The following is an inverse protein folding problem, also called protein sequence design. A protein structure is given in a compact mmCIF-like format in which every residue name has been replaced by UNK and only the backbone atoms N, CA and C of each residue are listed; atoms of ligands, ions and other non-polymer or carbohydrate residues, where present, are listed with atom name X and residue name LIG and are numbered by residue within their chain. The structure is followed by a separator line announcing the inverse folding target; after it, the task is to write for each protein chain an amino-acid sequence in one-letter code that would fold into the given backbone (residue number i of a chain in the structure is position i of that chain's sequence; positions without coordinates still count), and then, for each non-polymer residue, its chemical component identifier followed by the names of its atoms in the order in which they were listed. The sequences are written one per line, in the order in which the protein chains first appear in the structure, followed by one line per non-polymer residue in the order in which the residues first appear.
data_IF_345574267401
#
_entry.id   IF_345574267401
#
_cell.length_a   1.000
_cell.length_b   1.000
_cell.length_c   1.000
_cell.angle_alpha   90.00
_cell.angle_beta   90.00
_cell.angle_gamma   90.00
#
_symmetry.space_group_name_H-M   'P 1'
#
loop_
_entity.id
_entity.type
_entity.pdbx_description
1 polymer ?
#
# COMPACT_ATOMS: atom_id res chain seq x y z
N UNK A 1 -22.48 -1.45 8.02
CA UNK A 1 -21.15 -1.95 7.73
C UNK A 1 -21.48 -2.74 6.28
N UNK A 2 -21.96 -3.72 5.95
CA UNK A 2 -22.29 -4.58 4.88
C UNK A 2 -22.63 -4.32 3.49
N UNK A 3 -23.88 -3.20 3.71
CA UNK A 3 -24.15 -2.50 2.45
C UNK A 3 -23.44 -1.49 2.14
N UNK A 4 -22.91 -0.84 2.78
CA UNK A 4 -21.26 -0.03 2.49
C UNK A 4 -20.56 -0.46 1.67
N UNK A 5 -20.40 -1.90 2.22
CA UNK A 5 -19.34 -2.80 1.30
C UNK A 5 -19.53 -3.46 -0.01
N UNK A 6 -20.73 -3.59 -0.28
CA UNK A 6 -21.56 -3.83 -1.58
C UNK A 6 -21.50 -2.88 -2.41
N UNK A 7 -21.30 -1.72 -2.27
CA UNK A 7 -21.10 -0.40 -3.13
C UNK A 7 -19.39 -0.09 -3.27
N UNK A 8 -18.34 -0.95 -2.69
CA UNK A 8 -16.76 -0.58 -2.80
C UNK A 8 -16.61 -1.54 -3.82
N UNK A 9 -16.94 -3.27 -3.30
CA UNK A 9 -16.02 -4.02 -3.67
C UNK A 9 -17.36 -5.15 -4.34
N UNK A 10 -17.15 -6.18 -5.02
CA UNK A 10 -17.82 -7.86 -4.95
C UNK A 10 -18.09 -8.54 -3.71
N UNK A 11 -16.70 -8.40 -3.21
CA UNK A 11 -16.43 -9.28 -2.26
C UNK A 11 -15.05 -8.61 -1.10
N UNK A 12 -15.59 -9.72 -0.28
CA UNK A 12 -13.53 -9.59 0.15
C UNK A 12 -12.57 -10.71 -0.33
N UNK A 13 -11.64 -10.09 -0.04
CA UNK A 13 -10.30 -11.02 -0.75
C UNK A 13 -9.28 -11.35 0.46
N UNK A 14 -8.60 -12.70 -0.48
CA UNK A 14 -7.48 -12.38 1.01
C UNK A 14 -6.48 -12.60 0.45
N UNK A 15 -5.44 -11.66 0.89
CA UNK A 15 -3.93 -11.35 0.83
C UNK A 15 -3.46 -12.68 0.21
N UNK A 16 -3.29 -13.83 1.07
CA UNK A 16 -2.49 -15.06 0.55
C UNK A 16 -3.02 -15.61 -0.64
N UNK A 17 -4.13 -15.46 -1.35
CA UNK A 17 -4.67 -15.62 -2.53
C UNK A 17 -4.32 -15.20 -3.88
N UNK A 18 -4.13 -13.77 -3.51
CA UNK A 18 -3.78 -12.33 -4.60
C UNK A 18 -2.13 -13.29 -5.06
N UNK A 19 -2.12 -13.45 -6.42
CA UNK A 19 -0.77 -13.63 -7.17
C UNK A 19 -0.16 -12.43 -7.42
N UNK A 20 1.14 -12.19 -6.55
CA UNK A 20 1.80 -10.98 -7.38
C UNK A 20 2.17 -11.15 -8.59
N UNK A 21 1.76 -9.71 -9.17
CA UNK A 21 2.09 -9.85 -10.96
C UNK A 21 1.12 -10.01 -11.73
N UNK A 22 -0.27 -10.50 -11.31
CA UNK A 22 -1.31 -10.70 -11.89
C UNK A 22 -2.40 -10.02 -11.56
N UNK A 23 -3.03 -9.13 -12.52
CA UNK A 23 -3.65 -7.99 -12.35
C UNK A 23 -4.90 -8.34 -11.96
N UNK A 24 -5.50 -7.47 -11.32
CA UNK A 24 -6.98 -7.92 -10.52
C UNK A 24 -7.86 -7.36 -11.41
N UNK A 25 -8.25 -7.87 -12.13
CA UNK A 25 -9.10 -7.27 -14.05
C UNK A 25 -10.68 -8.31 -13.87
N UNK A 26 -10.69 -9.28 -12.64
CA UNK A 26 -11.78 -9.66 -13.02
C UNK A 26 -13.27 -8.96 -12.49
N UNK A 27 -12.79 -7.60 -11.91
CA UNK A 27 -14.09 -6.60 -11.29
C UNK A 27 -13.59 -5.34 -11.78
N UNK A 28 -13.81 -4.88 -12.87
CA UNK A 28 -13.08 -3.22 -13.19
C UNK A 28 -13.88 -2.52 -12.08
N UNK A 29 -15.39 -2.61 -12.23
CA UNK A 29 -16.65 -1.60 -11.24
C UNK A 29 -15.53 -1.34 -9.98
N UNK A 30 -14.94 -2.19 -9.89
CA UNK A 30 -14.49 -2.21 -7.84
C UNK A 30 -13.57 -0.82 -7.68
N UNK A 31 -13.63 -0.64 -6.52
CA UNK A 31 -13.02 0.59 -6.06
C UNK A 31 -11.72 0.31 -6.23
N UNK A 32 -10.62 0.78 -6.46
CA UNK A 32 -9.18 0.52 -6.19
C UNK A 32 -8.85 -0.49 -7.56
N UNK A 33 -9.69 -0.50 -8.68
CA UNK A 33 -9.19 -1.85 -9.63
C UNK A 33 -7.78 -0.54 -10.83
N UNK A 34 -8.24 0.67 -10.82
CA UNK A 34 -7.33 1.40 -11.23
C UNK A 34 -5.91 1.38 -10.46
N UNK A 35 -4.77 1.42 -11.35
CA UNK A 35 -3.23 1.66 -10.78
C UNK A 35 -2.50 0.04 -10.43
N UNK A 36 -3.53 -1.47 -10.68
CA UNK A 36 -3.47 -2.37 -9.84
C UNK A 36 -3.20 -3.18 -11.26
N UNK A 37 -3.31 -2.56 -12.25
CA UNK A 37 -3.10 -3.41 -14.21
C UNK A 37 -2.48 -4.10 -14.22
N UNK A 38 -0.84 -4.15 -13.77
CA UNK A 38 0.02 -4.62 -13.37
C UNK A 38 0.38 -5.59 -12.52
N UNK A 39 -0.59 -5.66 -12.06
CA UNK A 39 -0.67 -6.92 -10.34
C UNK A 39 0.63 -6.49 -9.32
N UNK A 40 0.95 -5.51 -9.23
CA UNK A 40 2.30 -4.76 -8.00
C UNK A 40 1.57 -3.70 -8.20
N UNK A 41 1.76 -3.31 -6.49
CA UNK A 41 1.46 -1.85 -5.89
C UNK A 41 3.03 -1.67 -5.21
N UNK A 42 2.93 -0.66 -5.00
CA UNK A 42 4.18 0.19 -4.38
C UNK A 42 4.32 0.12 -3.10
N UNK A 43 3.20 0.42 -2.00
CA UNK A 43 2.76 0.01 -0.60
C UNK A 43 1.53 -0.74 -0.37
N UNK A 44 1.94 -1.41 0.66
CA UNK A 44 0.75 -2.12 1.68
C UNK A 44 0.68 -1.68 2.83
N UNK A 45 -0.67 -1.30 3.25
CA UNK A 45 -1.24 -0.55 4.39
C UNK A 45 -1.66 -1.92 4.97
N UNK A 46 -1.76 -2.02 6.21
CA UNK A 46 -1.83 -3.34 7.79
C UNK A 46 -2.65 -2.45 8.82
N UNK A 47 -3.76 -2.71 8.94
CA UNK A 47 -4.52 -2.33 10.52
C UNK A 47 -4.19 -2.52 11.59
N UNK A 48 -3.54 -3.66 11.62
CA UNK A 48 -2.61 -4.71 13.19
C UNK A 48 -1.54 -4.87 12.65
N UNK A 49 -1.05 -5.33 14.15
CA UNK A 49 0.39 -5.61 13.75
C UNK A 49 0.34 -7.34 13.15
N UNK A 50 -0.75 -8.21 13.93
CA UNK A 50 -0.83 -9.83 13.31
C UNK A 50 -1.50 -9.31 12.03
N UNK A 51 -1.72 -8.53 11.23
CA UNK A 51 -1.80 -8.33 9.79
C UNK A 51 -0.71 -8.49 9.05
N UNK A 52 0.18 -7.27 9.82
CA UNK A 52 1.41 -6.93 9.01
C UNK A 52 2.32 -7.97 9.04
N UNK A 53 2.44 -8.77 10.40
CA UNK A 53 3.02 -10.59 10.94
C UNK A 53 2.85 -11.32 9.25
N UNK A 54 0.98 -11.19 9.16
CA UNK A 54 0.74 -12.48 8.12
C UNK A 54 1.30 -11.87 6.64
N UNK A 55 1.76 -10.23 6.34
CA UNK A 55 1.72 -9.94 5.22
C UNK A 55 3.61 -10.34 5.13
N UNK A 56 4.30 -10.14 5.70
CA UNK A 56 5.60 -10.39 5.90
C UNK A 56 5.85 -11.92 6.03
N UNK A 57 5.40 -12.43 6.65
CA UNK A 57 6.09 -14.02 6.18
C UNK A 57 4.99 -14.25 5.48
N UNK A 58 4.26 -14.25 4.31
CA UNK A 58 3.43 -14.15 2.88
C UNK A 58 4.64 -13.60 2.10
N UNK A 59 4.68 -12.54 2.44
CA UNK A 59 6.10 -11.89 1.38
C UNK A 59 7.31 -12.96 0.96
N UNK A 60 7.79 -13.17 2.65
CA UNK A 60 8.89 -14.28 2.83
C UNK A 60 8.99 -15.18 2.32
N UNK A 61 7.70 -15.78 2.66
CA UNK A 61 7.38 -17.50 2.01
C UNK A 61 7.61 -17.95 0.25
N UNK A 62 7.01 -16.28 -0.12
CA UNK A 62 7.00 -16.19 -1.89
C UNK A 62 8.41 -16.31 -2.81
N UNK A 63 9.17 -15.53 -1.79
CA UNK A 63 11.28 -15.55 -2.15
C UNK A 63 11.32 -14.70 -3.12
N UNK A 64 10.38 -13.69 -3.13
CA UNK A 64 10.87 -12.57 -4.13
C UNK A 64 10.99 -12.65 -5.09
N UNK A 65 9.80 -13.63 -6.16
CA UNK A 65 10.39 -13.43 -7.62
C UNK A 65 10.44 -12.76 -8.38
N UNK A 66 9.95 -11.29 -8.03
CA UNK A 66 10.19 -10.22 -9.08
C UNK A 66 11.22 -8.97 -8.73
N UNK A 67 11.64 -9.15 -7.75
CA UNK A 67 12.67 -8.69 -6.94
C UNK A 67 12.72 -7.15 -6.73
N UNK A 68 11.43 -6.64 -6.83
CA UNK A 68 10.84 -5.51 -6.90
C UNK A 68 9.86 -4.80 -5.35
N UNK A 69 11.05 -3.89 -4.64
CA UNK A 69 10.92 -3.55 -3.38
C UNK A 69 8.89 -3.08 -3.43
N UNK A 70 8.53 -3.28 -2.18
CA UNK A 70 7.06 -2.81 -1.74
C UNK A 70 7.04 -2.47 -0.30
N UNK A 71 6.67 -1.11 0.30
CA UNK A 71 6.83 -0.63 1.50
C UNK A 71 5.39 -1.05 2.06
N UNK A 72 5.93 -1.94 3.37
CA UNK A 72 4.95 -2.22 4.40
C UNK A 72 4.71 -1.55 5.12
N UNK A 73 3.72 -1.17 5.28
CA UNK A 73 3.34 0.40 6.61
C UNK A 73 2.12 -0.55 7.54
N UNK A 74 2.24 -0.75 8.71
CA UNK A 74 1.16 -0.84 9.67
C UNK A 74 0.47 0.22 10.47
N UNK A 75 -0.62 0.40 10.51
CA UNK A 75 -1.15 1.71 11.31
C UNK A 75 -1.95 0.63 12.10
N UNK A 76 -1.96 0.77 13.73
CA UNK A 76 -2.43 0.56 14.68
C UNK A 76 -4.23 0.79 14.38
N UNK A 77 -4.83 0.29 14.16
CA UNK A 77 -6.37 0.52 14.37
C UNK A 77 -7.40 -0.33 15.52
N UNK A 78 -7.88 0.09 16.28
CA UNK A 78 -8.86 -1.01 16.77
C UNK A 78 -9.77 -0.79 16.50
N UNK A 79 -10.57 -2.53 16.20
CA UNK A 79 -11.76 -3.34 15.45
C UNK A 79 -12.54 -2.16 16.10
N UNK A 80 -12.97 -1.23 16.01
CA UNK A 80 -14.25 -0.85 16.52
C UNK A 80 -14.60 0.35 15.35
N UNK A 81 -15.91 0.80 15.17
CA UNK A 81 -16.50 1.69 14.19
C UNK A 81 -15.80 3.32 13.67
N UNK A 82 -15.49 3.69 15.62
CA UNK A 82 -15.38 4.72 15.89
C UNK A 82 -13.40 5.16 15.44
N UNK A 83 -12.97 4.17 15.83
CA UNK A 83 -11.29 4.11 15.54
C UNK A 83 -11.25 3.58 14.12
N UNK A 84 -12.28 2.36 13.21
CA UNK A 84 -12.11 2.72 11.51
C UNK A 84 -12.58 3.83 11.40
N UNK A 85 -12.95 4.66 11.45
CA UNK A 85 -13.42 6.19 10.86
C UNK A 85 -12.56 6.93 10.94
N UNK A 86 -11.86 7.05 12.17
CA UNK A 86 -10.48 7.92 11.93
C UNK A 86 -8.97 7.27 11.38
N UNK A 87 -8.63 6.11 11.53
CA UNK A 87 -7.76 5.02 10.75
C UNK A 87 -8.10 5.62 9.53
N UNK A 88 -9.19 5.08 8.95
CA UNK A 88 -9.57 5.27 7.57
C UNK A 88 -8.82 6.73 7.24
N UNK A 89 -9.32 7.83 7.92
CA UNK A 89 -8.88 9.40 7.13
C UNK A 89 -7.59 9.44 7.51
N UNK A 90 -6.84 8.78 8.58
CA UNK A 90 -5.25 9.01 8.64
C UNK A 90 -4.73 8.22 7.69
N UNK A 91 -4.82 7.16 7.30
CA UNK A 91 -4.43 6.38 5.97
C UNK A 91 -4.47 7.24 4.30
N UNK A 92 -6.23 7.52 4.51
CA UNK A 92 -6.29 8.86 3.03
C UNK A 92 -5.04 10.08 3.51
N UNK A 93 -5.10 10.20 4.42
CA UNK A 93 -3.95 11.45 4.48
C UNK A 93 -2.29 11.11 3.77
N UNK A 94 -2.12 9.95 4.56
CA UNK A 94 -0.21 9.29 4.00
C UNK A 94 -0.91 8.52 3.00
N UNK A 95 -2.09 8.08 1.93
CA UNK A 95 -1.88 7.72 0.93
C UNK A 95 -1.77 9.11 -0.16
N UNK A 96 -2.37 10.11 0.03
CA UNK A 96 -2.71 11.51 -0.63
C UNK A 96 -1.01 12.13 -0.56
N UNK A 97 -0.45 11.75 1.02
CA UNK A 97 0.76 12.37 0.52
C UNK A 97 2.06 11.14 0.00
N UNK A 98 1.70 10.21 0.13
CA UNK A 98 2.87 9.24 -1.15
C UNK A 98 2.79 9.28 -2.46
N UNK A 99 1.39 9.35 -2.69
CA UNK A 99 1.00 9.55 -3.72
C UNK A 99 1.32 10.92 -4.71
N UNK A 100 1.26 12.16 -3.78
CA UNK A 100 1.63 13.48 -4.86
C UNK A 100 3.44 13.13 -4.52
N UNK A 101 4.13 12.76 -3.79
CA UNK A 101 5.57 12.52 -4.31
C UNK A 101 6.22 11.74 -4.94
N UNK A 102 5.34 10.19 -5.41
CA UNK A 102 5.02 9.41 -6.41
C UNK A 102 5.26 10.37 -7.80
N UNK A 103 4.02 11.15 -7.67
CA UNK A 103 3.60 11.87 -9.45
C UNK A 103 5.09 13.00 -9.25
N UNK A 104 5.57 13.23 -8.57
CA UNK A 104 6.48 14.65 -8.38
C UNK A 104 7.68 13.49 -9.10
N UNK A 105 8.41 12.38 -8.37
CA UNK A 105 9.54 11.72 -8.81
C UNK A 105 8.91 11.13 -10.33
N UNK A 106 7.81 10.83 -10.58
CA UNK A 106 7.72 9.84 -12.30
C UNK A 106 7.82 11.11 -12.89
N UNK A 107 6.89 12.59 -12.62
CA UNK A 107 7.38 13.35 -13.29
C UNK A 107 8.77 14.37 -14.08
N UNK A 108 9.45 14.28 -12.85
CA UNK A 108 10.99 14.77 -12.48
C UNK A 108 11.97 13.45 -13.57
N UNK A 109 11.67 12.00 -13.12
CA UNK A 109 12.36 10.63 -14.06
C UNK A 109 11.57 10.79 -15.09
N UNK A 110 10.58 11.31 -15.54
CA UNK A 110 9.96 10.96 -16.68
C UNK A 110 9.42 9.34 -16.57
N UNK A 111 8.10 9.27 -16.87
CA UNK A 111 6.96 8.18 -16.90
C UNK A 111 7.78 7.05 -17.40
N UNK A 112 8.38 6.55 -18.30
CA UNK A 112 9.42 5.49 -19.17
C UNK A 112 10.00 5.13 -18.23
N UNK A 113 10.79 6.20 -17.33
CA UNK A 113 12.23 5.80 -16.93
C UNK A 113 11.47 5.04 -15.49
N UNK A 114 10.76 5.64 -14.77
CA UNK A 114 10.20 5.73 -13.44
C UNK A 114 8.92 4.46 -13.58
N UNK A 115 8.45 3.88 -14.36
CA UNK A 115 7.93 2.83 -14.57
C UNK A 115 8.74 1.52 -15.53
N UNK A 116 9.90 1.71 -15.47
CA UNK A 116 10.47 0.31 -15.95
C UNK A 116 11.08 -1.08 -15.20
N UNK A 117 10.59 -0.59 -14.34
CA UNK A 117 10.82 -1.83 -13.24
C UNK A 117 12.08 -2.01 -13.22
N UNK A 118 13.38 -1.28 -13.53
CA UNK A 118 14.55 -1.44 -12.93
C UNK A 118 14.97 -1.06 -11.59
N UNK A 119 16.01 -1.27 -11.19
CA UNK A 119 16.62 -1.41 -9.63
C UNK A 119 16.37 0.15 -8.86
N UNK A 120 16.65 1.40 -9.85
CA UNK A 120 16.60 2.55 -9.67
C UNK A 120 15.68 3.18 -10.35
N UNK A 121 14.46 2.78 -10.82
CA UNK A 121 13.96 3.63 -11.44
C UNK A 121 12.86 4.49 -10.41
N UNK A 122 12.72 4.32 -9.39
CA UNK A 122 11.67 4.73 -8.70
C UNK A 122 12.66 4.82 -7.34
N UNK A 123 13.94 5.07 -7.49
CA UNK A 123 14.96 5.89 -5.89
C UNK A 123 14.14 6.45 -5.52
N UNK A 124 14.09 7.43 -6.29
CA UNK A 124 13.42 9.16 -5.31
C UNK A 124 12.42 9.00 -4.94
N UNK A 125 11.54 8.23 -5.25
CA UNK A 125 10.22 8.23 -4.55
C UNK A 125 10.63 7.12 -3.29
N UNK A 126 10.95 6.24 -3.33
CA UNK A 126 11.47 5.28 -2.42
C UNK A 126 11.93 5.74 -0.72
N UNK A 127 13.68 6.61 -1.29
CA UNK A 127 14.46 7.26 -0.26
C UNK A 127 13.55 8.17 0.49
N UNK A 128 12.22 8.78 -0.03
CA UNK A 128 11.29 9.80 0.84
C UNK A 128 10.40 9.36 1.50
N UNK A 129 9.78 8.06 1.41
CA UNK A 129 8.80 7.14 2.18
C UNK A 129 8.95 7.14 3.28
N UNK A 130 10.05 7.42 4.63
CA UNK A 130 10.31 7.33 5.99
C UNK A 130 10.37 8.70 6.15
N UNK A 131 10.84 9.52 5.09
CA UNK A 131 10.32 11.19 5.79
C UNK A 131 8.60 11.19 5.96
N UNK A 132 8.31 11.15 4.83
CA UNK A 132 6.86 11.10 4.50
C UNK A 132 5.93 10.36 5.63
N UNK A 133 6.58 9.31 6.03
CA UNK A 133 6.16 8.38 7.45
C UNK A 133 6.11 9.08 8.59
N UNK A 134 7.54 9.69 8.80
CA UNK A 134 7.51 10.39 9.72
C UNK A 134 6.79 11.53 9.82
N UNK A 135 6.98 12.26 8.73
CA UNK A 135 6.03 13.49 8.94
C UNK A 135 4.41 13.42 8.90
N UNK A 136 4.23 12.17 8.36
CA UNK A 136 2.78 11.71 8.79
C UNK A 136 2.43 10.94 10.40
N UNK A 137 3.49 10.73 11.18
CA UNK A 137 3.36 10.10 12.67
C UNK A 137 3.27 11.88 13.22
N UNK A 138 4.09 12.66 13.25
CA UNK A 138 3.75 13.92 13.77
C UNK A 138 2.06 14.47 13.89
N UNK A 139 1.84 14.13 13.05
CA UNK A 139 0.26 14.68 12.46
C UNK A 139 -0.56 13.38 12.91
N UNK A 140 -0.41 12.26 13.13
CA UNK A 140 -1.22 11.69 13.80
C UNK A 140 -0.37 10.87 15.07
N UNK A 141 -0.16 11.67 16.12
CA UNK A 141 0.49 10.70 17.47
C UNK A 141 0.23 9.36 18.01
N UNK A 142 -1.05 9.54 17.84
CA UNK A 142 -2.33 8.54 18.53
C UNK A 142 -2.09 7.22 17.60
N UNK A 143 -1.94 6.85 16.70
CA UNK A 143 -2.10 6.11 15.44
C UNK A 143 -0.20 5.43 15.41
N UNK A 144 0.02 5.11 16.07
CA UNK A 144 1.80 4.56 15.87
C UNK A 144 1.67 3.65 14.75
N UNK A 145 2.66 3.75 14.02
CA UNK A 145 3.08 3.05 12.87
C UNK A 145 4.41 2.32 12.65
N UNK A 146 4.26 1.35 12.00
CA UNK A 146 5.60 0.71 11.76
C UNK A 146 5.66 0.36 10.32
N UNK A 147 7.14 0.19 10.19
CA UNK A 147 7.69 0.30 8.34
C UNK A 147 8.72 -0.53 8.60
N UNK A 148 8.60 -1.09 7.05
CA UNK A 148 9.71 -2.49 7.06
C UNK A 148 9.70 -2.03 5.25
N UNK A 149 10.85 -2.59 4.51
CA UNK A 149 10.77 -2.18 3.22
C UNK A 149 10.59 -4.35 2.87
N UNK A 150 10.10 -4.89 2.01
CA UNK A 150 9.82 -6.04 1.62
C UNK A 150 9.89 -6.04 0.25
N UNK A 151 10.15 -7.21 -0.49
CA UNK A 151 10.23 -7.72 -1.97
C UNK A 151 9.10 -8.86 -2.31
N UNK A 152 8.09 -8.03 -3.25
CA UNK A 152 7.36 -9.14 -4.42
C UNK A 152 8.36 -9.62 -5.40
#
# INVERSE_FOLDING_TARGET
MVDRNRNVKWGPERWQDWQVGMPRLDKPDDRGSQGVEGGIVDIVITCEERCWDAVIDDLMARGAPMNRPVHVINVDIKDNHEEASVGGRAILDLANTLNAAATEARQAAGAANFDSGSAGARASFDEQVPDILAAWQDRWPHLPALWTLAWF
#
